data_IF_239987826168
#
_entry.id   IF_239987826168
#
_cell.length_a   1.000
_cell.length_b   1.000
_cell.length_c   1.000
_cell.angle_alpha   90.00
_cell.angle_beta   90.00
_cell.angle_gamma   90.00
#
_symmetry.space_group_name_H-M   'P 1'
#
loop_
_entity.id
_entity.type
_entity.pdbx_description
1 polymer ?
#
# COMPACT_ATOMS: atom_id res chain seq x y z
N UNK A 1 -2.55 16.97 -7.97
CA UNK A 1 -1.64 16.00 -7.78
C UNK A 1 -0.69 15.66 -8.55
N UNK A 2 0.74 15.46 -8.31
CA UNK A 2 1.78 15.58 -9.51
C UNK A 2 1.40 13.75 -9.59
N UNK A 3 1.50 13.56 -10.82
CA UNK A 3 1.73 12.09 -11.86
C UNK A 3 3.10 11.64 -10.61
N UNK A 4 2.53 10.29 -9.91
CA UNK A 4 3.58 9.90 -9.63
C UNK A 4 4.19 8.80 -10.72
N UNK A 5 5.63 8.89 -11.24
CA UNK A 5 6.18 8.68 -12.74
C UNK A 5 6.32 6.88 -12.13
N UNK A 6 5.83 6.14 -11.80
CA UNK A 6 5.71 4.90 -11.12
C UNK A 6 5.88 3.52 -12.73
N UNK A 7 4.66 4.23 -13.74
CA UNK A 7 4.94 3.85 -15.50
C UNK A 7 5.99 3.93 -16.12
N UNK A 8 6.98 4.78 -15.57
CA UNK A 8 8.31 5.17 -16.07
C UNK A 8 9.70 4.32 -15.69
N UNK A 9 9.29 4.05 -14.02
CA UNK A 9 10.57 3.00 -13.84
C UNK A 9 11.06 1.70 -14.08
N UNK A 10 9.95 0.70 -14.36
CA UNK A 10 10.02 -0.61 -15.28
C UNK A 10 10.44 0.04 -16.64
N UNK A 11 10.40 0.80 -17.30
CA UNK A 11 10.87 1.19 -18.78
C UNK A 11 12.30 1.24 -18.61
N UNK A 12 12.66 2.47 -17.48
CA UNK A 12 14.16 2.62 -17.34
C UNK A 12 14.67 1.63 -16.72
N UNK A 13 14.40 0.45 -16.27
CA UNK A 13 15.16 -0.59 -15.78
C UNK A 13 15.35 -1.47 -17.13
N UNK A 14 14.51 -1.47 -17.47
CA UNK A 14 14.92 -2.28 -18.85
C UNK A 14 15.77 -1.68 -20.12
N UNK A 15 15.55 -0.29 -19.80
CA UNK A 15 17.03 0.16 -20.42
C UNK A 15 18.18 0.38 -20.04
N UNK A 16 18.07 0.17 -18.58
CA UNK A 16 19.28 -0.06 -17.94
C UNK A 16 20.16 -1.27 -18.20
N UNK A 17 19.52 -2.62 -17.72
CA UNK A 17 19.39 -3.56 -17.77
C UNK A 17 20.39 -3.87 -19.15
N UNK A 18 19.50 -3.34 -20.31
CA UNK A 18 19.91 -3.57 -21.99
C UNK A 18 21.30 -2.98 -22.44
N UNK A 19 21.27 -1.69 -21.72
CA UNK A 19 22.49 -0.79 -21.87
C UNK A 19 23.55 -1.55 -21.09
N UNK A 20 23.84 -2.67 -20.06
CA UNK A 20 24.94 -2.77 -18.96
C UNK A 20 25.03 -2.28 -17.93
N UNK A 21 24.10 -1.17 -17.74
CA UNK A 21 24.38 0.25 -16.44
C UNK A 21 23.33 -0.31 -15.50
N UNK A 22 22.94 -1.64 -15.13
CA UNK A 22 22.25 -2.26 -14.54
C UNK A 22 21.98 -1.59 -12.92
N UNK A 23 21.26 -1.19 -12.23
CA UNK A 23 21.82 -0.68 -10.75
C UNK A 23 22.20 -2.33 -9.98
N UNK A 24 22.84 -1.62 -9.32
CA UNK A 24 23.54 -2.66 -7.76
C UNK A 24 21.73 -3.04 -6.93
N UNK A 25 21.29 -2.04 -6.76
CA UNK A 25 20.16 -2.29 -5.50
C UNK A 25 18.95 -1.77 -6.72
N UNK A 26 17.74 -2.63 -6.46
CA UNK A 26 16.81 -2.24 -7.44
C UNK A 26 15.37 -2.51 -6.11
N UNK A 27 14.79 -1.47 -5.47
CA UNK A 27 13.77 -1.59 -5.25
C UNK A 27 11.94 -1.31 -5.93
N UNK A 28 11.78 -2.47 -5.62
CA UNK A 28 10.63 -2.75 -7.11
C UNK A 28 8.88 -3.10 -5.88
N UNK A 29 8.29 -3.03 -6.11
CA UNK A 29 6.80 -3.46 -5.61
C UNK A 29 6.60 -4.48 -6.42
N UNK A 30 6.33 -4.06 -7.70
CA UNK A 30 5.56 -5.50 -8.73
C UNK A 30 6.14 -6.72 -8.71
N UNK A 31 5.35 -7.65 -8.23
CA UNK A 31 5.69 -8.80 -8.03
C UNK A 31 6.27 -9.58 -8.93
N UNK A 32 5.15 -9.53 -10.58
CA UNK A 32 5.25 -9.79 -11.63
C UNK A 32 6.78 -9.27 -12.23
N UNK A 33 6.97 -7.96 -11.99
CA UNK A 33 8.28 -7.50 -12.44
C UNK A 33 9.60 -7.98 -11.95
N UNK A 34 9.45 -8.39 -10.67
CA UNK A 34 10.24 -9.19 -9.87
C UNK A 34 10.44 -11.18 -10.49
N UNK A 35 9.25 -11.23 -10.69
CA UNK A 35 9.92 -12.81 -11.35
C UNK A 35 10.33 -12.68 -12.70
N UNK A 36 10.30 -11.60 -13.46
CA UNK A 36 10.32 -11.64 -14.83
C UNK A 36 12.04 -11.48 -14.26
N UNK A 37 12.51 -10.69 -13.68
CA UNK A 37 14.13 -10.31 -13.15
C UNK A 37 14.55 -11.56 -12.42
N UNK A 38 14.05 -12.15 -12.48
CA UNK A 38 14.28 -13.67 -11.55
C UNK A 38 14.62 -14.74 -12.75
N UNK A 39 13.15 -14.90 -13.75
CA UNK A 39 13.21 -15.63 -14.60
C UNK A 39 14.61 -15.62 -15.73
N UNK A 40 14.92 -13.99 -16.12
CA UNK A 40 16.03 -13.88 -17.00
C UNK A 40 17.33 -13.48 -16.14
N UNK A 41 17.47 -14.05 -14.93
CA UNK A 41 18.54 -14.18 -14.33
C UNK A 41 19.37 -13.15 -14.20
N UNK A 42 18.84 -11.83 -13.83
CA UNK A 42 19.06 -10.86 -13.09
C UNK A 42 19.45 -10.40 -12.03
N UNK A 43 19.22 -11.37 -11.27
CA UNK A 43 19.46 -11.32 -9.65
C UNK A 43 20.19 -12.11 -8.91
N UNK A 44 20.74 -11.56 -8.22
CA UNK A 44 22.20 -12.35 -7.02
C UNK A 44 21.42 -13.13 -6.04
N UNK A 45 21.68 -14.20 -5.79
CA UNK A 45 21.28 -15.14 -4.49
C UNK A 45 21.98 -14.53 -3.70
N UNK A 46 20.95 -14.75 -2.16
CA UNK A 46 21.48 -13.90 -1.25
C UNK A 46 21.90 -14.58 -0.10
N UNK A 47 21.64 -15.87 -0.31
CA UNK A 47 21.50 -16.92 1.24
C UNK A 47 22.68 -16.62 1.76
N UNK A 48 24.41 -16.74 0.68
CA UNK A 48 25.25 -16.66 1.50
C UNK A 48 26.01 -15.36 1.68
N UNK A 49 25.70 -14.28 1.35
CA UNK A 49 25.92 -13.28 1.91
C UNK A 49 25.04 -11.97 3.06
N UNK A 50 23.47 -13.10 2.91
CA UNK A 50 22.46 -12.85 4.29
C UNK A 50 23.65 -13.75 5.54
N UNK A 51 24.00 -14.87 5.34
CA UNK A 51 24.52 -15.64 6.29
C UNK A 51 25.96 -15.18 7.08
N UNK A 52 26.35 -14.67 6.18
CA UNK A 52 28.09 -13.96 6.06
C UNK A 52 28.15 -12.71 6.62
N UNK A 53 27.21 -11.84 6.13
CA UNK A 53 27.43 -10.25 6.23
C UNK A 53 26.19 -9.27 6.89
N UNK A 54 24.86 -9.91 6.79
CA UNK A 54 23.71 -9.68 7.48
C UNK A 54 22.90 -10.56 8.97
N UNK A 55 24.32 -10.56 9.98
CA UNK A 55 23.16 -10.94 11.15
C UNK A 55 22.38 -10.72 12.03
N UNK A 56 21.99 -9.52 11.94
CA UNK A 56 20.88 -8.51 12.12
C UNK A 56 19.40 -8.98 10.98
N UNK A 57 19.52 -9.33 9.90
CA UNK A 57 18.64 -9.81 9.01
C UNK A 57 18.08 -11.05 9.14
N UNK A 58 19.42 -11.96 9.53
CA UNK A 58 19.13 -13.56 10.27
C UNK A 58 18.56 -14.01 11.22
N UNK A 59 18.76 -13.03 12.33
CA UNK A 59 17.92 -13.18 13.30
C UNK A 59 16.18 -12.67 13.17
N UNK A 60 16.09 -11.62 12.06
CA UNK A 60 14.55 -11.09 11.79
C UNK A 60 13.80 -12.34 10.90
N UNK A 61 14.44 -13.04 9.88
CA UNK A 61 14.14 -14.10 9.50
C UNK A 61 13.72 -15.41 10.18
N UNK A 62 14.84 -15.41 11.09
CA UNK A 62 14.19 -16.53 12.34
C UNK A 62 12.99 -16.08 13.35
N UNK A 63 13.32 -14.79 13.74
CA UNK A 63 11.64 -14.42 13.92
C UNK A 63 9.81 -14.05 13.06
N UNK A 64 10.66 -14.27 11.78
CA UNK A 64 9.38 -13.62 11.05
C UNK A 64 9.59 -14.68 9.70
N UNK A 65 10.06 -16.05 9.97
CA UNK A 65 9.66 -17.23 8.75
C UNK A 65 9.25 -16.88 7.34
N UNK A 66 8.23 -15.89 7.42
CA UNK A 66 7.30 -15.72 6.16
C UNK A 66 8.37 -14.70 5.33
N UNK A 67 9.27 -13.76 6.09
CA UNK A 67 9.93 -13.33 5.75
C UNK A 67 10.55 -14.08 4.11
N UNK A 68 11.41 -14.94 4.73
CA UNK A 68 12.30 -16.17 4.31
C UNK A 68 11.33 -16.24 2.90
N UNK A 69 10.26 -16.75 3.28
CA UNK A 69 8.95 -17.76 2.42
C UNK A 69 9.12 -16.94 1.53
N UNK A 70 8.92 -15.41 1.17
CA UNK A 70 8.59 -14.50 0.28
C UNK A 70 9.63 -13.99 -0.70
N UNK A 71 10.74 -13.92 0.04
CA UNK A 71 11.66 -13.72 -0.56
C UNK A 71 12.70 -14.83 -1.43
N UNK A 72 12.64 -16.17 -1.40
CA UNK A 72 12.67 -17.50 -1.50
C UNK A 72 12.00 -17.79 -2.94
N UNK A 73 12.52 -17.94 -4.16
CA UNK A 73 12.15 -18.26 -5.41
C UNK A 73 12.24 -19.63 -5.62
N UNK A 74 11.81 -20.22 -6.81
CA UNK A 74 11.04 -21.73 -6.76
C UNK A 74 12.24 -22.77 -7.13
N UNK A 75 13.64 -22.29 -7.31
CA UNK A 75 15.30 -22.75 -7.34
C UNK A 75 15.43 -22.94 -5.47
N UNK A 76 14.49 -22.83 -4.63
CA UNK A 76 14.47 -22.61 -3.04
C UNK A 76 16.07 -21.23 -2.97
N UNK A 77 16.37 -20.88 -3.43
CA UNK A 77 17.50 -19.68 -3.34
C UNK A 77 16.47 -18.20 -2.49
N UNK A 78 17.29 -17.74 -2.28
CA UNK A 78 16.64 -16.23 -1.49
C UNK A 78 17.56 -14.85 -2.34
N UNK A 79 16.00 -14.28 -3.00
CA UNK A 79 16.15 -13.56 -3.68
C UNK A 79 16.52 -11.71 -3.66
N UNK A 80 15.46 -11.74 -2.82
CA UNK A 80 14.69 -10.26 -1.99
C UNK A 80 14.65 -10.29 -0.28
N UNK A 81 15.25 -9.31 -0.16
CA UNK A 81 15.33 -8.49 1.32
C UNK A 81 13.92 -8.10 1.76
N UNK A 82 12.89 -8.59 2.52
CA UNK A 82 11.85 -8.01 3.03
C UNK A 82 12.05 -7.67 4.21
N UNK A 83 10.98 -6.47 4.93
CA UNK A 83 10.76 -5.52 5.91
C UNK A 83 9.59 -6.46 6.82
N UNK A 84 9.89 -6.36 7.62
CA UNK A 84 8.30 -6.08 8.78
C UNK A 84 8.09 -5.13 9.18
N UNK A 85 6.55 -4.50 8.56
CA UNK A 85 5.90 -3.43 9.04
C UNK A 85 5.18 -3.55 10.03
N UNK A 86 5.22 -3.00 11.01
CA UNK A 86 4.28 -2.78 12.23
C UNK A 86 3.17 -2.74 11.76
N UNK A 87 2.00 -3.51 11.94
CA UNK A 87 0.69 -3.25 11.72
C UNK A 87 0.31 -2.19 13.03
N UNK A 88 0.02 -1.05 11.67
CA UNK A 88 -0.35 0.53 12.19
C UNK A 88 -1.17 0.70 11.85
N UNK A 89 -2.13 1.82 12.20
CA UNK A 89 -3.80 2.19 11.36
C UNK A 89 -2.86 2.76 10.34
N UNK A 90 -3.37 2.33 9.55
CA UNK A 90 -2.89 2.57 7.57
C UNK A 90 -3.65 3.87 7.23
N UNK A 91 -4.87 3.86 7.54
CA UNK A 91 -6.35 4.58 6.91
C UNK A 91 -7.14 5.15 8.37
N UNK A 92 -7.26 6.24 8.07
CA UNK A 92 -8.20 6.78 9.31
C UNK A 92 -9.13 7.82 8.51
N UNK A 93 -10.68 7.66 8.85
CA UNK A 93 -11.69 8.21 8.31
C UNK A 93 -11.90 9.89 9.37
N UNK A 94 -11.84 10.75 8.70
CA UNK A 94 -12.18 12.25 8.82
C UNK A 94 -13.40 12.57 8.47
N UNK A 95 -13.82 13.30 9.34
CA UNK A 95 -15.44 14.23 8.80
C UNK A 95 -15.28 15.35 9.71
N UNK A 96 -15.60 16.16 9.12
CA UNK A 96 -16.45 17.86 9.18
C UNK A 96 -17.27 18.10 10.62
N UNK A 97 -16.66 18.01 11.25
CA UNK A 97 -17.69 18.05 12.49
C UNK A 97 -18.81 19.18 12.59
N UNK A 98 -17.93 20.72 12.01
CA UNK A 98 -18.84 21.61 12.33
C UNK A 98 -19.49 21.80 11.42
N UNK A 99 -19.53 21.00 9.74
CA UNK A 99 -21.03 20.40 9.07
C UNK A 99 -22.20 19.80 9.38
N UNK A 100 -21.59 18.96 10.44
CA UNK A 100 -22.64 18.07 11.32
C UNK A 100 -23.20 19.22 11.80
N UNK A 101 -22.51 19.97 12.85
CA UNK A 101 -23.18 20.83 13.43
C UNK A 101 -24.20 21.62 12.82
N UNK A 102 -23.75 22.65 11.84
CA UNK A 102 -24.30 23.43 11.05
C UNK A 102 -25.57 22.65 10.10
N UNK A 103 -25.74 21.59 9.93
CA UNK A 103 -26.81 20.35 9.28
C UNK A 103 -27.66 19.91 10.47
N UNK A 104 -27.23 19.90 11.66
CA UNK A 104 -27.92 19.29 13.00
C UNK A 104 -27.80 17.74 12.43
N UNK A 105 -27.06 17.39 11.85
CA UNK A 105 -26.59 15.64 11.74
C UNK A 105 -25.83 14.86 12.93
N UNK A 106 -26.51 13.67 13.03
CA UNK A 106 -25.39 13.02 14.25
C UNK A 106 -24.57 12.73 13.62
N UNK A 107 -23.19 11.95 14.67
CA UNK A 107 -21.84 11.30 13.70
C UNK A 107 -22.32 10.26 13.40
N UNK A 108 -21.85 10.03 12.49
CA UNK A 108 -22.31 8.34 11.60
C UNK A 108 -21.79 7.77 12.01
N UNK A 109 -22.54 6.04 12.43
CA UNK A 109 -21.79 4.56 13.27
C UNK A 109 -21.78 3.80 12.25
N UNK A 110 -22.64 3.61 11.01
CA UNK A 110 -22.81 2.66 10.09
C UNK A 110 -22.20 3.41 9.01
N UNK A 111 -22.11 2.41 7.72
CA UNK A 111 -21.51 2.97 6.13
C UNK A 111 -22.34 4.11 5.69
N UNK A 112 -24.10 3.28 5.82
CA UNK A 112 -25.27 3.57 5.45
C UNK A 112 -25.16 4.84 5.90
N UNK A 113 -25.26 5.16 7.41
CA UNK A 113 -25.07 6.59 7.97
C UNK A 113 -23.85 7.51 7.14
N UNK A 114 -23.35 7.09 7.31
CA UNK A 114 -22.07 8.05 6.46
C UNK A 114 -22.24 8.42 4.60
N UNK A 115 -22.76 7.50 4.43
CA UNK A 115 -23.32 7.46 2.95
C UNK A 115 -24.50 8.90 2.87
N UNK A 116 -25.49 9.00 4.06
CA UNK A 116 -26.28 9.41 4.12
C UNK A 116 -26.03 11.25 4.39
N UNK A 117 -25.02 11.01 5.05
CA UNK A 117 -23.78 12.41 5.90
C UNK A 117 -23.56 12.97 4.57
N UNK A 118 -22.62 12.28 3.48
CA UNK A 118 -21.80 12.73 2.41
C UNK A 118 -22.97 13.13 1.34
N UNK A 119 -23.99 12.05 1.14
CA UNK A 119 -25.41 13.26 0.37
C UNK A 119 -26.04 14.40 0.97
N UNK A 120 -25.85 14.88 2.25
CA UNK A 120 -26.46 15.66 3.07
C UNK A 120 -25.06 17.11 2.93
N UNK A 121 -24.00 16.92 2.76
CA UNK A 121 -23.19 17.64 2.92
C UNK A 121 -22.82 17.93 1.24
N UNK A 122 -23.73 17.19 -0.13
CA UNK A 122 -23.30 17.81 -1.31
C UNK A 122 -24.32 18.61 -1.36
N UNK A 123 -25.68 18.38 -0.52
CA UNK A 123 -26.87 18.52 -1.22
C UNK A 123 -27.40 19.84 -0.25
N UNK A 124 -26.74 19.90 0.82
CA UNK A 124 -27.33 21.04 1.89
C UNK A 124 -26.51 22.40 2.18
N UNK A 125 -25.48 23.00 1.18
CA UNK A 125 -24.80 23.54 1.39
C UNK A 125 -23.87 23.92 2.87
N UNK A 126 -23.09 23.11 3.39
CA UNK A 126 -22.48 23.33 4.82
C UNK A 126 -21.75 24.09 4.73
N UNK A 127 -21.25 24.57 3.59
CA UNK A 127 -20.45 25.72 3.98
C UNK A 127 -20.57 26.87 3.78
N UNK A 128 -21.73 27.54 2.95
CA UNK A 128 -23.29 27.98 2.93
C UNK A 128 -22.42 29.25 1.92
N UNK A 129 -22.22 28.55 0.88
CA UNK A 129 -21.54 29.70 -0.56
C UNK A 129 -22.69 29.45 -1.01
N UNK A 130 -23.79 29.10 -1.57
CA UNK A 130 -25.12 28.65 -2.39
C UNK A 130 -24.65 28.04 -3.63
N UNK A 131 -23.30 27.21 -3.76
CA UNK A 131 -22.76 26.82 -4.78
C UNK A 131 -23.15 25.19 -4.54
N UNK A 132 -23.03 24.44 -5.49
CA UNK A 132 -23.20 22.86 -5.40
C UNK A 132 -21.69 22.31 -6.12
N UNK A 133 -21.11 23.25 -5.29
CA UNK A 133 -19.37 22.79 -5.27
C UNK A 133 -18.65 22.04 -3.92
N UNK A 134 -19.39 21.50 -3.07
CA UNK A 134 -19.55 20.80 -1.98
C UNK A 134 -19.41 19.24 -2.32
N UNK A 135 -18.22 18.81 -1.69
CA UNK A 135 -18.11 17.55 -1.93
C UNK A 135 -18.06 16.41 -0.70
N UNK A 136 -19.22 15.87 -0.48
CA UNK A 136 -19.12 14.67 0.68
C UNK A 136 -18.86 14.03 0.92
N UNK A 137 -17.82 13.27 0.13
CA UNK A 137 -16.56 12.35 0.25
C UNK A 137 -15.78 12.82 -0.50
N UNK A 138 -14.48 12.70 0.15
CA UNK A 138 -12.74 12.12 -1.02
C UNK A 138 -12.08 11.72 -0.46
N UNK A 139 -12.01 10.26 -1.56
CA UNK A 139 -11.02 9.36 -0.83
C UNK A 139 -9.28 9.99 -1.24
N UNK A 140 -8.71 9.53 -0.69
CA UNK A 140 -6.94 9.58 -1.22
C UNK A 140 -6.43 8.01 -0.91
N UNK A 141 -5.44 8.07 -2.01
CA UNK A 141 -4.22 6.77 -1.83
C UNK A 141 -5.06 5.81 -1.27
N UNK A 142 -5.35 5.03 -0.55
CA UNK A 142 -5.84 4.15 0.50
C UNK A 142 -7.11 4.16 1.00
N UNK A 143 -8.30 5.09 0.07
CA UNK A 143 -9.27 5.26 0.76
C UNK A 143 -10.24 4.47 0.41
N UNK A 144 -10.44 3.82 -0.76
CA UNK A 144 -10.91 2.71 -1.11
C UNK A 144 -10.61 1.40 0.02
N UNK A 145 -9.42 1.54 0.31
CA UNK A 145 -9.26 0.35 1.46
C UNK A 145 -10.32 0.37 2.66
N UNK A 146 -10.64 2.11 2.99
CA UNK A 146 -11.41 1.99 4.26
C UNK A 146 -13.18 1.57 3.94
N UNK A 147 -13.54 1.95 2.77
CA UNK A 147 -14.12 1.54 2.35
C UNK A 147 -15.08 0.20 2.79
N UNK A 148 -13.92 -0.71 1.78
CA UNK A 148 -13.41 -2.18 1.91
C UNK A 148 -13.90 -2.46 3.72
N UNK A 149 -13.21 -2.08 4.33
CA UNK A 149 -12.95 -2.48 5.57
C UNK A 149 -14.16 -2.39 6.36
N UNK A 150 -14.59 -0.98 5.65
CA UNK A 150 -15.95 -0.75 6.59
C UNK A 150 -16.89 -1.46 6.10
N UNK A 151 -16.85 -2.33 4.65
CA UNK A 151 -18.07 -3.56 4.88
C UNK A 151 -17.54 -5.05 4.98
N UNK A 152 -15.80 -4.70 6.07
CA UNK A 152 -15.75 -6.21 6.29
C UNK A 152 -14.69 -6.96 4.86
N UNK A 153 -14.37 -6.81 3.86
CA UNK A 153 -13.82 -6.69 2.42
C UNK A 153 -12.15 -6.34 2.83
N UNK A 154 -11.61 -6.87 3.64
CA UNK A 154 -10.19 -6.61 4.24
C UNK A 154 -9.50 -8.12 3.20
N UNK A 155 -8.06 -7.29 2.64
CA UNK A 155 -6.83 -7.87 1.92
C UNK A 155 -5.68 -8.31 2.87
N UNK A 156 -5.88 -8.19 4.12
CA UNK A 156 -5.19 -8.52 5.06
C UNK A 156 -5.06 -9.79 4.85
N UNK A 157 -3.98 -10.66 5.02
CA UNK A 157 -3.97 -12.25 5.32
C UNK A 157 -4.12 -12.30 6.64
N UNK A 158 -5.21 -13.08 7.20
CA UNK A 158 -4.86 -13.20 8.62
C UNK A 158 -4.50 -14.02 9.00
N UNK A 159 -3.35 -13.10 9.91
CA UNK A 159 -2.19 -13.98 10.82
C UNK A 159 -3.18 -14.85 12.07
N UNK A 160 -3.82 -15.89 11.08
CA UNK A 160 -4.48 -16.78 12.24
C UNK A 160 -3.46 -17.36 13.38
N UNK A 161 -2.96 -16.75 14.40
CA UNK A 161 -2.17 -18.25 15.28
C UNK A 161 -2.79 -19.36 15.52
#
# INVERSE_FOLDING_TARGET
MCPRPEIRIQAKFNTLFASGDAPDVINEFDTSYRDQLYSQKQLLPLDDLVKQYAPNYTKMLEKYPILRKIGTKPDGKMYEIGRVIPSTMQVAVFIRTDWLKKLSLPIPQTPEDLLKVAKAFTEQDPDGNGKKDTYGYSLAYLGDEAIDAMHGNTMFIKMTS
#
